data_IF_315811201118
#
_entry.id   IF_315811201118
#
_cell.length_a   1.000
_cell.length_b   1.000
_cell.length_c   1.000
_cell.angle_alpha   90.00
_cell.angle_beta   90.00
_cell.angle_gamma   90.00
#
_symmetry.space_group_name_H-M   'P 1'
#
loop_
_entity.id
_entity.type
_entity.pdbx_description
1 polymer ?
#
# COMPACT_ATOMS: atom_id res chain seq x y z
N UNK A 1 -11.49 -26.52 7.55
CA UNK A 1 -10.68 -25.68 7.04
C UNK A 1 -11.32 -23.96 7.07
N UNK A 2 -11.08 -23.38 8.29
CA UNK A 2 -11.38 -22.05 8.49
C UNK A 2 -10.44 -21.20 7.67
N UNK A 3 -10.86 -20.54 6.32
CA UNK A 3 -9.82 -19.15 5.85
C UNK A 3 -9.69 -17.99 7.01
N UNK A 4 -8.37 -18.14 7.11
CA UNK A 4 -8.28 -16.86 7.96
C UNK A 4 -9.01 -15.95 7.51
N UNK A 5 -10.02 -14.91 8.05
CA UNK A 5 -10.65 -14.20 7.59
C UNK A 5 -10.07 -12.81 6.72
N UNK A 6 -8.66 -12.83 7.74
CA UNK A 6 -7.93 -11.63 6.92
C UNK A 6 -7.37 -12.24 5.59
N UNK A 7 -7.27 -12.93 5.20
CA UNK A 7 -6.54 -13.78 3.72
C UNK A 7 -7.68 -14.59 2.81
N UNK A 8 -8.47 -13.58 2.03
CA UNK A 8 -9.15 -14.57 1.35
C UNK A 8 -8.08 -14.74 -0.13
N UNK A 9 -8.18 -15.54 -0.87
CA UNK A 9 -7.25 -15.73 -2.38
C UNK A 9 -6.09 -14.82 -2.49
N UNK A 10 -5.13 -14.05 -1.62
CA UNK A 10 -4.20 -13.25 -1.76
C UNK A 10 -4.53 -11.78 -1.09
N UNK A 11 -5.95 -11.45 -1.16
CA UNK A 11 -6.22 -9.85 -1.43
C UNK A 11 -6.40 -10.06 0.52
N UNK A 12 -6.40 -8.87 0.97
CA UNK A 12 -6.59 -8.54 2.12
C UNK A 12 -7.79 -7.29 2.42
N UNK A 13 -9.01 -7.53 3.33
CA UNK A 13 -9.77 -6.25 3.33
C UNK A 13 -8.61 -5.29 4.24
N UNK A 14 -9.65 -3.88 4.15
CA UNK A 14 -9.11 -2.65 4.86
C UNK A 14 -8.94 -2.46 6.07
N UNK A 15 -9.97 -3.64 6.89
CA UNK A 15 -9.71 -3.81 8.24
C UNK A 15 -8.74 -4.39 8.59
N UNK A 16 -8.09 -6.08 7.59
CA UNK A 16 -7.44 -6.64 7.59
C UNK A 16 -6.03 -5.83 7.82
N UNK A 17 -5.61 -5.06 6.92
CA UNK A 17 -4.74 -4.28 6.63
C UNK A 17 -4.51 -3.18 7.34
N UNK A 18 -5.38 -2.73 8.26
CA UNK A 18 -5.04 -1.63 9.43
C UNK A 18 -4.91 -2.81 10.38
N UNK A 19 -4.89 -3.92 10.59
CA UNK A 19 -4.54 -4.36 11.95
C UNK A 19 -3.02 -4.55 11.52
N UNK A 20 -2.84 -5.19 10.34
CA UNK A 20 -1.35 -5.78 10.37
C UNK A 20 -0.44 -4.34 10.26
N UNK A 21 -0.70 -3.53 9.89
CA UNK A 21 -0.22 -2.41 9.11
C UNK A 21 0.19 -1.23 10.69
N UNK A 22 -0.86 -1.48 11.49
CA UNK A 22 -1.12 -0.72 12.61
C UNK A 22 -2.05 0.59 11.99
N UNK A 23 -1.81 0.82 10.70
CA UNK A 23 -2.29 2.28 10.21
C UNK A 23 -3.90 2.27 10.45
N UNK A 24 -4.24 3.01 10.54
CA UNK A 24 -5.87 3.70 11.15
C UNK A 24 -6.42 3.23 9.23
N UNK A 25 -7.55 3.31 9.50
CA UNK A 25 -8.49 2.68 8.35
C UNK A 25 -9.10 4.03 7.53
N UNK A 26 -8.45 5.28 8.48
CA UNK A 26 -9.19 6.13 7.49
C UNK A 26 -8.19 6.87 6.95
N UNK A 27 -6.63 6.87 7.91
CA UNK A 27 -5.65 7.00 6.99
C UNK A 27 -5.24 6.41 5.95
N UNK A 28 -5.42 5.06 5.70
CA UNK A 28 -5.16 4.14 4.72
C UNK A 28 -6.15 4.67 3.42
N UNK A 29 -7.08 4.89 3.82
CA UNK A 29 -7.89 5.88 3.04
C UNK A 29 -7.50 6.91 2.38
N UNK A 30 -7.12 7.63 3.08
CA UNK A 30 -6.01 8.90 2.67
C UNK A 30 -4.99 8.78 2.17
N UNK A 31 -4.58 7.76 2.24
CA UNK A 31 -3.03 7.45 1.74
C UNK A 31 -3.41 7.35 0.09
N UNK A 32 -4.48 5.73 -0.05
CA UNK A 32 -4.90 6.08 -1.54
C UNK A 32 -5.35 6.88 -2.49
N UNK A 33 -5.96 7.82 -2.10
CA UNK A 33 -5.88 9.30 -2.74
C UNK A 33 -4.65 9.91 -2.82
N UNK A 34 -3.86 10.16 -1.96
CA UNK A 34 -2.59 11.19 -1.69
C UNK A 34 -1.26 10.25 -2.86
N UNK A 35 -1.43 9.04 -2.65
CA UNK A 35 -0.59 8.01 -3.04
C UNK A 35 -0.87 7.59 -4.24
N UNK A 36 -2.39 7.85 -5.13
CA UNK A 36 -2.94 6.93 -6.12
C UNK A 36 -2.39 7.02 -7.33
N UNK A 37 -0.66 7.43 -7.46
CA UNK A 37 0.10 6.92 -8.44
C UNK A 37 0.76 5.34 -8.33
N UNK A 38 0.78 5.07 -6.76
CA UNK A 38 1.40 3.90 -6.04
C UNK A 38 0.36 2.83 -5.93
N UNK A 39 -0.75 3.47 -5.08
CA UNK A 39 -1.43 2.42 -4.03
C UNK A 39 -2.82 2.66 -4.69
N UNK A 40 -3.02 1.62 -5.48
CA UNK A 40 -4.45 1.58 -6.24
C UNK A 40 -4.97 0.05 -5.81
N UNK A 41 -5.53 -0.30 -4.59
CA UNK A 41 -6.40 -1.37 -4.32
C UNK A 41 -7.50 -1.70 -5.47
N UNK A 42 -7.41 -3.24 -5.65
CA UNK A 42 -8.72 -3.68 -6.44
C UNK A 42 -9.96 -3.14 -5.81
N UNK A 43 -11.14 -2.91 -6.87
CA UNK A 43 -12.53 -2.93 -5.94
C UNK A 43 -13.09 -3.98 -6.56
N UNK A 44 -14.08 -4.42 -5.49
CA UNK A 44 -15.12 -5.89 -6.29
C UNK A 44 -16.03 -5.35 -6.72
N UNK A 45 -16.79 -5.93 -7.09
CA UNK A 45 -18.32 -5.14 -7.77
C UNK A 45 -19.00 -5.10 -6.99
N UNK A 46 -19.15 -5.15 -5.80
CA UNK A 46 -20.13 -4.32 -4.45
C UNK A 46 -19.03 -3.13 -3.95
N UNK A 47 -17.99 -2.45 -4.38
CA UNK A 47 -17.38 -1.21 -4.03
C UNK A 47 -16.33 -1.57 -3.04
N UNK A 48 -16.03 -2.83 -2.77
CA UNK A 48 -14.79 -3.12 -1.39
C UNK A 48 -13.72 -3.11 -1.67
N UNK A 49 -12.91 -2.34 -1.00
CA UNK A 49 -11.37 -2.32 -1.07
C UNK A 49 -10.98 -3.63 -1.22
N UNK A 50 -9.91 -4.43 -1.68
CA UNK A 50 -8.90 -5.33 -2.02
C UNK A 50 -7.43 -5.46 -2.12
N UNK A 51 -6.73 -5.08 -1.02
CA UNK A 51 -5.04 -5.00 -0.79
C UNK A 51 -4.31 -6.50 -1.23
N UNK A 52 -3.76 -6.47 -2.46
CA UNK A 52 -3.01 -6.92 -2.38
C UNK A 52 -1.97 -7.09 -1.19
N UNK A 53 -0.85 -8.08 -1.41
CA UNK A 53 0.37 -8.30 -0.72
C UNK A 53 1.67 -7.38 -1.06
N UNK A 54 1.43 -6.74 -2.51
CA UNK A 54 2.17 -5.27 -2.55
C UNK A 54 1.91 -4.59 -2.21
N UNK A 55 0.29 -3.96 -2.38
CA UNK A 55 -0.52 -2.90 -1.45
C UNK A 55 -0.01 -2.30 -0.18
N UNK A 56 0.08 -4.00 0.36
CA UNK A 56 0.54 -3.91 1.88
C UNK A 56 2.16 -3.68 2.32
N UNK A 57 2.92 -4.16 1.16
CA UNK A 57 4.58 -3.51 1.35
C UNK A 57 4.55 -2.33 0.83
N UNK A 58 3.64 -1.39 0.29
CA UNK A 58 3.69 0.18 -0.28
C UNK A 58 3.50 0.64 0.73
N UNK A 59 2.03 0.55 2.19
CA UNK A 59 1.99 1.01 2.70
C UNK A 59 2.82 1.30 4.00
N UNK A 60 3.39 -0.32 4.18
CA UNK A 60 4.12 0.09 5.34
C UNK A 60 5.73 1.08 4.93
N UNK A 61 5.79 0.92 3.72
CA UNK A 61 7.01 1.91 3.18
C UNK A 61 6.82 3.59 3.19
N UNK A 62 5.44 3.41 2.99
CA UNK A 62 4.55 5.17 3.04
C UNK A 62 5.17 5.70 4.65
N UNK A 63 4.22 4.29 5.51
CA UNK A 63 4.35 4.29 6.81
C UNK A 63 5.67 5.13 7.06
N UNK A 64 6.52 4.32 6.74
CA UNK A 64 8.23 4.34 7.06
C UNK A 64 8.54 5.71 6.81
N UNK A 65 8.29 6.35 5.93
CA UNK A 65 8.72 7.98 4.90
C UNK A 65 7.66 9.06 5.86
N UNK A 66 6.75 8.71 5.76
CA UNK A 66 5.83 9.81 7.00
C UNK A 66 6.31 9.46 8.31
N UNK A 67 6.57 8.52 8.73
CA UNK A 67 6.49 8.24 10.67
C UNK A 67 7.67 8.43 11.13
N UNK A 68 8.90 7.76 10.41
CA UNK A 68 10.15 7.40 11.14
C UNK A 68 11.10 8.26 10.14
N UNK A 69 11.17 8.88 9.08
CA UNK A 69 12.19 9.62 8.01
C UNK A 69 10.92 11.21 8.26
N UNK A 70 10.37 11.33 8.79
CA UNK A 70 9.90 12.82 8.67
C UNK A 70 9.21 13.18 7.18
N UNK A 71 9.19 12.57 6.31
CA UNK A 71 8.40 13.30 4.93
C UNK A 71 7.67 13.82 4.90
N UNK A 72 6.99 14.83 4.12
CA UNK A 72 6.05 15.49 3.85
C UNK A 72 5.69 14.51 3.01
N UNK A 73 3.82 14.38 2.29
CA UNK A 73 3.64 13.20 1.52
C UNK A 73 4.05 14.43 0.13
N UNK A 74 4.64 14.86 -0.24
CA UNK A 74 5.35 15.48 -1.25
C UNK A 74 6.46 14.95 -1.66
N UNK A 75 7.38 15.00 -0.61
CA UNK A 75 8.61 14.32 -0.03
C UNK A 75 8.19 12.59 -0.40
N UNK A 76 7.64 11.84 0.51
CA UNK A 76 7.48 10.81 0.02
C UNK A 76 7.03 10.21 -1.29
N UNK A 77 6.72 10.93 -1.77
CA UNK A 77 5.81 10.80 -3.53
C UNK A 77 6.84 10.28 -4.10
N UNK A 78 7.83 11.14 -4.47
CA UNK A 78 9.25 11.97 -4.49
C UNK A 78 9.87 10.87 -4.91
N UNK A 79 10.26 9.99 -3.05
CA UNK A 79 10.76 8.72 -3.08
C UNK A 79 10.68 7.66 -3.44
N UNK A 80 9.18 7.36 -3.53
CA UNK A 80 8.27 6.11 -4.18
C UNK A 80 8.89 6.23 -5.76
N UNK A 81 8.49 7.51 -6.38
CA UNK A 81 8.79 7.61 -7.85
C UNK A 81 10.12 6.96 -8.25
N UNK A 82 11.32 7.32 -7.23
CA UNK A 82 12.65 7.13 -7.63
C UNK A 82 12.58 5.64 -7.50
N UNK A 83 12.18 5.41 -6.23
CA UNK A 83 12.59 3.52 -6.03
C UNK A 83 11.57 2.68 -6.96
N UNK A 84 10.91 3.14 -8.08
CA UNK A 84 10.22 2.35 -9.01
C UNK A 84 11.13 2.54 -10.11
N UNK A 85 11.76 3.99 -10.85
CA UNK A 85 12.09 3.95 -11.40
C UNK A 85 13.77 2.62 -11.33
N UNK A 86 14.37 3.09 -10.38
CA UNK A 86 15.27 2.05 -9.99
C UNK A 86 15.72 0.67 -10.10
N UNK A 87 14.14 0.16 -9.70
CA UNK A 87 13.57 -0.72 -9.88
C UNK A 87 13.50 -1.69 -11.39
N UNK A 88 12.87 -0.51 -12.21
CA UNK A 88 12.46 -0.93 -13.35
C UNK A 88 13.84 -1.14 -14.31
N UNK A 89 14.56 0.09 -14.15
CA UNK A 89 16.16 0.00 -14.64
C UNK A 89 16.82 -1.24 -14.50
N UNK A 90 16.80 -1.43 -13.15
CA UNK A 90 17.37 -2.83 -12.93
C UNK A 90 17.08 -4.06 -13.35
N UNK A 91 15.88 -4.13 -13.66
CA UNK A 91 15.38 -5.60 -14.52
C UNK A 91 15.50 -5.23 -15.71
N UNK A 92 15.44 -4.22 -16.30
CA UNK A 92 15.75 -3.90 -18.01
C UNK A 92 17.20 -4.06 -18.26
N UNK A 93 18.09 -3.81 -17.35
CA UNK A 93 19.47 -4.60 -17.56
C UNK A 93 19.67 -5.67 -17.20
N UNK A 94 19.13 -7.08 -16.82
CA UNK A 94 18.97 -8.17 -16.07
C UNK A 94 18.72 -9.18 -17.41
#
# INVERSE_FOLDING_TARGET
>A
MRRSPLYNGGYMSIGAVSALTGVEVHTLRYWEKEFSEFLKPRRTGGKQRRYSADDVTLILEIKRLLKQEMYSIAGARRVLAQSYRDSTSARAAA
#
